data_IF_123783045514
#
_entry.id   IF_123783045514
#
_cell.length_a   1.000
_cell.length_b   1.000
_cell.length_c   1.000
_cell.angle_alpha   90.00
_cell.angle_beta   90.00
_cell.angle_gamma   90.00
#
_symmetry.space_group_name_H-M   'P 1'
#
loop_
_entity.id
_entity.type
_entity.pdbx_description
1 polymer ?
#
# COMPACT_ATOMS: atom_id res chain seq x y z
N UNK A 1 13.78 1.88 6.91
CA UNK A 1 13.50 1.84 8.85
C UNK A 1 13.26 0.08 8.98
N UNK A 2 12.97 -0.35 10.20
CA UNK A 2 11.90 -1.77 10.34
C UNK A 2 10.26 -1.37 9.64
N UNK A 3 10.01 -1.91 8.95
CA UNK A 3 9.12 -2.65 8.48
C UNK A 3 8.70 -2.54 7.33
N UNK A 4 7.35 -2.76 6.96
CA UNK A 4 6.83 -3.09 5.64
C UNK A 4 5.65 -2.15 5.01
N UNK A 5 6.07 -1.62 3.70
CA UNK A 5 5.55 -1.07 2.69
C UNK A 5 4.65 -1.34 2.03
N UNK A 6 3.33 -1.21 1.05
CA UNK A 6 2.79 -1.53 0.69
C UNK A 6 2.03 -0.26 -0.34
N UNK A 7 1.72 -0.05 -1.64
CA UNK A 7 0.94 0.70 -2.45
C UNK A 7 0.46 -0.67 -3.65
N UNK A 8 -0.84 0.08 -3.63
CA UNK A 8 -2.03 -1.09 -4.36
C UNK A 8 -2.69 0.46 -5.13
N UNK A 9 -3.52 -0.11 -6.67
CA UNK A 9 -4.12 0.73 -7.02
C UNK A 9 -5.20 0.28 -6.45
N UNK A 10 -6.78 0.31 -5.95
CA UNK A 10 -7.84 -0.44 -5.34
C UNK A 10 -9.06 0.35 -6.16
N UNK A 11 -10.88 0.03 -6.05
CA UNK A 11 -11.54 0.60 -6.33
C UNK A 11 -12.17 1.42 -4.88
N UNK A 12 -13.02 2.60 -5.23
CA UNK A 12 -13.92 3.01 -4.40
C UNK A 12 -14.28 2.65 -3.14
N UNK A 13 -14.75 1.19 -3.35
CA UNK A 13 -15.74 0.55 -2.39
C UNK A 13 -14.69 0.01 -1.56
N UNK A 14 -13.31 -0.26 -1.70
CA UNK A 14 -12.04 -0.94 -0.45
C UNK A 14 -12.77 -0.29 0.66
N UNK A 15 -12.86 -0.60 1.56
CA UNK A 15 -12.55 -0.49 2.82
C UNK A 15 -10.63 -0.36 3.53
N UNK A 16 -11.11 0.26 4.33
CA UNK A 16 -9.81 1.24 4.91
C UNK A 16 -9.63 0.88 6.16
N UNK A 17 -8.73 -0.73 6.26
CA UNK A 17 -8.75 -1.95 7.59
C UNK A 17 -7.07 -2.28 7.66
N UNK A 18 -6.95 -2.52 8.64
CA UNK A 18 -5.50 -3.20 8.81
C UNK A 18 -6.15 -4.62 8.79
N UNK A 19 -5.17 -4.91 7.82
CA UNK A 19 -5.03 -6.53 6.68
C UNK A 19 -4.04 -7.11 7.36
N UNK A 20 -4.20 -8.59 7.97
CA UNK A 20 -2.96 -9.45 8.05
C UNK A 20 -2.63 -10.10 6.19
N UNK A 21 -1.09 -10.29 6.53
CA UNK A 21 -0.16 -10.67 5.36
C UNK A 21 -1.29 -11.91 4.18
N UNK A 22 -2.36 -13.11 5.00
CA UNK A 22 -2.97 -14.01 4.78
C UNK A 22 -4.28 -13.31 3.92
N UNK A 23 -4.94 -12.54 4.59
CA UNK A 23 -6.26 -11.26 2.99
C UNK A 23 -6.09 -10.76 1.54
N UNK A 24 -4.45 -10.42 1.65
CA UNK A 24 -4.10 -9.55 0.47
C UNK A 24 -4.08 -10.89 -0.38
N UNK A 25 -4.21 -12.29 -0.76
CA UNK A 25 -4.03 -13.31 -1.25
C UNK A 25 -5.50 -13.43 -1.58
N UNK A 26 -6.17 -13.80 -0.63
CA UNK A 26 -7.73 -13.33 -1.62
C UNK A 26 -8.15 -12.29 -1.99
N UNK A 27 -7.89 -11.20 -1.77
CA UNK A 27 -8.30 -10.16 -2.50
C UNK A 27 -7.77 -9.80 -3.76
N UNK A 28 -6.29 -10.29 -4.34
CA UNK A 28 -6.07 -10.68 -5.52
C UNK A 28 -7.01 -11.33 -6.19
N UNK A 29 -7.85 -12.62 -5.94
CA UNK A 29 -9.11 -13.01 -6.43
C UNK A 29 -10.51 -11.98 -6.78
N UNK A 30 -10.48 -10.97 -6.01
CA UNK A 30 -11.71 -10.04 -6.17
C UNK A 30 -11.12 -9.03 -7.28
N UNK A 31 -9.85 -9.20 -7.95
CA UNK A 31 -9.12 -8.51 -8.90
C UNK A 31 -9.84 -8.69 -10.28
N UNK A 32 -10.96 -9.50 -10.39
CA UNK A 32 -11.57 -9.77 -11.50
C UNK A 32 -12.50 -8.75 -11.89
N UNK A 33 -12.93 -7.91 -10.55
CA UNK A 33 -13.76 -6.86 -10.92
C UNK A 33 -13.25 -5.39 -11.63
N UNK A 34 -11.69 -4.97 -10.79
CA UNK A 34 -11.44 -4.24 -11.15
C UNK A 34 -10.11 -4.11 -12.34
N UNK A 35 -10.40 -3.01 -13.08
CA UNK A 35 -9.81 -2.80 -14.63
C UNK A 35 -8.29 -2.43 -14.65
N UNK A 36 -7.58 -2.17 -13.64
CA UNK A 36 -6.32 -2.00 -13.04
C UNK A 36 -5.62 -3.24 -13.17
N UNK A 37 -4.61 -3.52 -13.40
CA UNK A 37 -3.39 -4.40 -13.78
C UNK A 37 -2.19 -3.85 -13.51
N UNK A 38 -1.14 -4.47 -12.75
CA UNK A 38 0.13 -4.20 -12.59
C UNK A 38 0.84 -4.94 -13.58
N UNK A 39 1.61 -3.99 -14.79
CA UNK A 39 1.96 -5.03 -15.39
C UNK A 39 3.63 -4.93 -15.35
N UNK A 40 3.68 -4.22 -14.15
CA UNK A 40 5.41 -3.94 -14.21
C UNK A 40 5.55 -3.85 -12.84
N UNK A 41 7.05 -3.92 -11.80
CA UNK A 41 7.61 -4.12 -10.59
C UNK A 41 8.97 -4.36 -10.72
N UNK A 42 9.47 -3.30 -9.71
CA UNK A 42 10.95 -3.71 -9.67
C UNK A 42 10.94 -3.18 -8.64
N UNK A 43 11.74 -3.88 -7.64
CA UNK A 43 11.84 -3.85 -6.29
C UNK A 43 13.71 -3.57 -5.79
N UNK A 44 13.91 -3.12 -5.65
CA UNK A 44 15.24 -3.01 -4.54
C UNK A 44 15.53 -3.00 -3.34
N UNK A 45 15.90 -4.21 -2.31
CA UNK A 45 16.02 -4.27 -1.29
C UNK A 45 17.33 -4.00 -0.61
N UNK A 46 17.57 -3.40 0.30
CA UNK A 46 18.90 -3.00 1.17
C UNK A 46 19.07 -3.49 2.63
N UNK A 47 19.74 -4.22 3.13
CA UNK A 47 19.78 -4.23 4.49
C UNK A 47 21.39 -4.12 5.10
N UNK A 48 21.39 -2.63 5.93
CA UNK A 48 22.27 -2.38 6.34
C UNK A 48 22.03 -3.07 8.09
N UNK A 49 23.49 -4.04 8.43
CA UNK A 49 23.09 -4.01 10.23
C UNK A 49 24.62 -3.66 10.81
N UNK A 50 24.34 -2.88 12.01
CA UNK A 50 25.68 -2.67 12.97
C UNK A 50 25.24 -2.83 14.60
N UNK A 51 25.96 -2.90 14.68
CA UNK A 51 25.95 -2.57 16.39
C UNK A 51 24.48 -1.28 16.84
N UNK A 52 23.87 -1.66 18.08
CA UNK A 52 23.15 -0.46 18.00
C UNK A 52 23.89 0.42 19.03
N UNK A 53 24.00 2.15 19.14
CA UNK A 53 24.53 2.77 19.60
C UNK A 53 23.92 2.82 21.13
N UNK A 54 22.83 2.97 21.41
CA UNK A 54 22.60 2.38 23.10
C UNK A 54 22.34 1.61 23.56
N UNK A 55 23.11 0.28 22.85
CA UNK A 55 23.61 -0.81 23.06
C UNK A 55 24.30 -2.01 22.27
N UNK A 56 25.86 -1.68 23.07
CA UNK A 56 26.70 -2.33 21.37
C UNK A 56 26.50 -3.72 21.78
N UNK A 57 25.98 -4.32 22.76
CA UNK A 57 25.81 -5.66 23.02
C UNK A 57 24.84 -6.10 22.01
N UNK A 58 23.92 -5.08 21.48
CA UNK A 58 22.50 -5.60 21.08
C UNK A 58 23.12 -5.30 19.07
N UNK A 59 22.46 -6.00 18.48
CA UNK A 59 22.29 -5.58 17.08
C UNK A 59 21.63 -5.21 16.42
N UNK A 60 21.64 -4.01 15.28
CA UNK A 60 20.58 -3.17 14.88
C UNK A 60 20.85 -3.47 13.21
N UNK A 61 19.65 -3.40 12.44
CA UNK A 61 19.29 -3.38 11.27
C UNK A 61 18.50 -2.71 10.90
N UNK A 62 18.96 -1.82 9.49
CA UNK A 62 17.95 -0.85 8.60
C UNK A 62 18.02 -1.09 7.46
N UNK A 63 16.70 -1.28 7.10
CA UNK A 63 16.29 -1.66 5.53
C UNK A 63 16.28 -0.63 5.36
N UNK A 64 16.60 -0.55 3.55
CA UNK A 64 16.29 0.56 2.65
C UNK A 64 15.64 -0.23 1.58
N UNK A 65 14.20 0.35 1.20
CA UNK A 65 13.70 -0.07 -0.13
C UNK A 65 13.28 0.56 -0.87
N UNK A 66 13.85 0.86 -2.38
CA UNK A 66 13.60 1.55 -3.62
C UNK A 66 12.29 0.69 -4.48
N UNK A 67 11.27 0.94 -4.73
CA UNK A 67 10.19 0.60 -5.62
C UNK A 67 9.74 1.33 -6.93
N UNK A 68 10.02 0.71 -7.83
CA UNK A 68 8.87 1.46 -8.71
C UNK A 68 7.84 0.14 -9.74
N UNK A 69 6.86 0.73 -9.94
CA UNK A 69 5.42 -0.09 -10.50
C UNK A 69 4.69 0.88 -11.53
N UNK A 70 4.42 -0.05 -12.67
CA UNK A 70 3.62 0.58 -13.76
C UNK A 70 2.11 -0.51 -13.74
N UNK A 71 0.91 0.43 -13.49
CA UNK A 71 -0.47 -0.38 -13.88
C UNK A 71 -0.97 0.10 -15.29
N UNK A 72 -1.65 -0.89 -15.93
CA UNK A 72 -2.38 -0.55 -17.25
C UNK A 72 -3.85 -0.61 -16.37
N UNK A 73 -4.66 0.28 -17.12
CA UNK A 73 -6.42 0.20 -16.76
C UNK A 73 -6.81 0.21 -17.69
N UNK A 74 -7.57 -0.44 -18.00
CA UNK A 74 -8.44 -0.58 -19.24
C UNK A 74 -10.12 0.26 -19.07
N UNK A 75 -10.23 0.96 -20.37
CA UNK A 75 -11.81 1.40 -20.10
C UNK A 75 -13.11 0.36 -19.94
N UNK A 76 -14.36 0.72 -19.17
CA UNK A 76 -14.37 2.03 -19.02
C UNK A 76 -13.63 2.45 -17.79
N UNK A 77 -13.17 3.77 -17.97
CA UNK A 77 -12.15 4.11 -16.70
C UNK A 77 -13.54 4.32 -15.49
N UNK A 78 -13.34 3.75 -14.61
CA UNK A 78 -14.04 4.11 -13.00
C UNK A 78 -13.26 5.33 -11.91
N UNK A 79 -13.58 6.02 -11.44
CA UNK A 79 -12.68 6.43 -9.96
C UNK A 79 -11.91 5.21 -9.49
N UNK A 80 -9.72 5.68 -9.11
CA UNK A 80 -9.16 4.55 -9.15
C UNK A 80 -8.90 5.16 -7.58
N UNK A 81 -8.64 4.48 -6.64
CA UNK A 81 -7.82 5.18 -5.79
C UNK A 81 -6.56 4.31 -5.26
N UNK A 82 -6.21 5.10 -4.36
CA UNK A 82 -4.40 4.74 -4.25
C UNK A 82 -4.43 3.97 -2.76
N UNK A 83 -3.94 3.05 -2.52
CA UNK A 83 -4.16 2.15 -1.28
C UNK A 83 -2.56 2.16 -0.26
N UNK A 84 -2.44 2.70 0.64
CA UNK A 84 -1.54 2.61 1.13
C UNK A 84 -1.41 2.11 2.67
N UNK A 85 -0.80 0.79 2.38
CA UNK A 85 -0.57 0.52 3.91
C UNK A 85 0.53 -0.02 4.70
N UNK A 86 1.15 0.81 5.53
CA UNK A 86 2.54 0.80 6.17
C UNK A 86 2.06 0.16 7.48
N UNK A 87 3.60 -0.87 8.22
CA UNK A 87 3.40 -1.55 9.20
C UNK A 87 4.73 -1.91 10.00
N UNK A 88 5.33 -0.81 10.75
CA UNK A 88 6.77 -0.66 11.57
C UNK A 88 6.49 -1.47 12.70
N UNK A 89 7.44 -1.17 13.66
CA UNK A 89 7.38 -1.67 15.14
C UNK A 89 6.81 -1.23 15.86
N UNK A 90 6.48 0.02 15.55
CA UNK A 90 5.90 1.15 16.90
C UNK A 90 4.00 1.86 16.38
N UNK A 91 4.04 1.35 15.12
CA UNK A 91 2.55 1.58 14.57
C UNK A 91 2.17 1.53 12.87
N UNK A 92 1.61 1.48 13.03
CA UNK A 92 0.63 0.90 11.51
C UNK A 92 -0.30 2.08 11.38
N UNK A 93 -0.16 1.96 9.84
CA UNK A 93 -1.46 3.13 9.25
C UNK A 93 -1.61 2.44 8.00
N UNK A 94 -2.98 2.79 7.63
CA UNK A 94 -3.84 2.51 6.28
C UNK A 94 -4.10 3.70 6.03
N UNK A 95 -3.85 4.32 4.53
CA UNK A 95 -4.94 4.99 4.31
C UNK A 95 -5.44 4.75 2.72
N UNK A 96 -6.29 5.50 1.99
CA UNK A 96 -6.59 5.44 0.89
C UNK A 96 -7.39 7.08 0.37
N UNK A 97 -6.54 6.86 -0.86
CA UNK A 97 -6.87 8.16 -1.39
C UNK A 97 -7.28 8.23 -2.99
N UNK A 98 -8.57 8.66 -3.25
CA UNK A 98 -9.25 8.84 -4.69
C UNK A 98 -9.10 10.17 -4.93
N UNK A 99 -8.46 10.65 -5.89
CA UNK A 99 -8.17 11.86 -6.20
C UNK A 99 -8.87 12.54 -6.83
N UNK A 100 -10.11 12.22 -7.80
CA UNK A 100 -11.40 12.47 -8.47
C UNK A 100 -12.82 11.59 -7.79
N UNK A 101 -12.75 11.18 -6.52
CA UNK A 101 -14.12 10.59 -5.94
C UNK A 101 -15.43 11.69 -6.29
N UNK A 102 -14.69 12.80 -6.26
CA UNK A 102 -15.88 14.01 -5.80
C UNK A 102 -16.24 14.57 -7.37
N UNK A 103 -15.21 14.20 -8.24
CA UNK A 103 -16.23 14.11 -9.64
C UNK A 103 -16.83 13.46 -10.41
N UNK A 104 -17.16 12.26 -9.58
CA UNK A 104 -17.79 11.21 -10.00
C UNK A 104 -19.30 10.58 -9.50
N UNK A 105 -18.86 11.18 -8.00
CA UNK A 105 -19.76 11.05 -6.83
C UNK A 105 -20.75 12.23 -6.69
N UNK A 106 -21.89 11.94 -6.69
CA UNK A 106 -23.14 12.76 -6.33
C UNK A 106 -23.22 13.34 -4.73
N UNK A 107 -22.56 12.30 -3.79
CA UNK A 107 -22.59 12.14 -2.32
C UNK A 107 -20.77 13.14 -2.10
N UNK A 108 -20.62 13.65 -1.24
CA UNK A 108 -19.32 14.29 -0.59
C UNK A 108 -18.64 13.16 0.00
N UNK A 109 -17.15 13.28 -0.21
CA UNK A 109 -16.80 12.03 0.81
C UNK A 109 -16.42 13.24 2.05
N UNK A 110 -16.92 11.62 3.00
CA UNK A 110 -16.57 12.01 4.35
C UNK A 110 -15.36 10.87 4.92
N UNK A 111 -14.51 11.81 5.43
CA UNK A 111 -13.20 10.93 5.80
C UNK A 111 -13.57 10.14 6.97
N UNK A 112 -13.98 8.84 7.80
CA UNK A 112 -13.95 8.36 8.54
C UNK A 112 -12.78 8.13 9.24
N UNK A 113 -12.81 8.98 10.38
CA UNK A 113 -11.33 8.92 11.08
C UNK A 113 -11.03 8.51 12.18
#
# INVERSE_FOLDING_TARGET
GQGNISISLVPPSKAVEFHQERQIFIEAKASKIFNCRMEWEKVERGRRTSLCTHDPAKTCSRDHAQSSASWSCSQPFKVVCVYIAFYSTDYRLVQKVCPDYNYHSDTPYYPSG
#
